data_IF_922448454195
#
_entry.id   IF_922448454195
#
_cell.length_a   1.000
_cell.length_b   1.000
_cell.length_c   1.000
_cell.angle_alpha   90.00
_cell.angle_beta   90.00
_cell.angle_gamma   90.00
#
_symmetry.space_group_name_H-M   'P 1'
#
loop_
_entity.id
_entity.type
_entity.pdbx_description
1 polymer ?
#
# COMPACT_ATOMS: atom_id res chain seq x y z
N UNK A 1 53.53 -17.20 -18.64
CA UNK A 1 52.78 -16.97 -19.55
C UNK A 1 51.65 -16.42 -19.09
N UNK A 2 50.96 -15.03 -18.86
CA UNK A 2 50.20 -14.53 -18.28
C UNK A 2 48.86 -15.32 -19.33
N UNK A 3 47.80 -15.91 -18.78
CA UNK A 3 46.76 -16.35 -19.52
C UNK A 3 45.54 -15.17 -20.14
N UNK A 4 45.42 -14.76 -20.89
CA UNK A 4 44.68 -13.77 -21.72
C UNK A 4 43.39 -14.02 -21.77
N UNK A 5 42.63 -13.93 -21.10
CA UNK A 5 41.20 -13.71 -20.97
C UNK A 5 40.25 -13.39 -21.94
N UNK A 6 39.57 -13.98 -22.51
CA UNK A 6 39.08 -13.83 -24.31
C UNK A 6 38.18 -12.83 -23.92
N UNK A 7 37.96 -11.64 -24.80
CA UNK A 7 37.51 -10.12 -24.88
C UNK A 7 35.91 -10.89 -24.90
N UNK A 8 34.76 -10.57 -24.64
CA UNK A 8 33.96 -10.58 -25.39
C UNK A 8 33.67 -9.71 -26.41
N UNK A 9 32.92 -10.17 -27.26
CA UNK A 9 33.38 -9.04 -28.50
C UNK A 9 31.66 -8.91 -29.32
N UNK A 10 31.11 -9.30 -28.21
CA UNK A 10 29.91 -8.91 -28.69
C UNK A 10 28.42 -9.08 -27.55
N UNK A 11 27.41 -7.89 -27.74
CA UNK A 11 26.73 -7.88 -26.45
C UNK A 11 25.38 -9.36 -26.88
N UNK A 12 25.59 -10.18 -28.05
CA UNK A 12 25.37 -11.23 -27.99
C UNK A 12 25.88 -12.41 -27.16
N UNK A 13 27.23 -12.34 -26.94
CA UNK A 13 27.76 -13.31 -26.25
C UNK A 13 27.18 -13.10 -24.39
N UNK A 14 27.02 -11.54 -24.28
CA UNK A 14 26.37 -11.37 -23.11
C UNK A 14 25.04 -11.87 -22.21
N UNK A 15 23.97 -11.90 -23.50
CA UNK A 15 22.72 -12.49 -23.50
C UNK A 15 22.92 -13.89 -23.40
N UNK A 16 23.90 -14.28 -24.24
CA UNK A 16 24.00 -16.21 -24.27
C UNK A 16 24.60 -16.65 -22.86
N UNK A 17 24.79 -15.79 -22.00
CA UNK A 17 25.48 -16.23 -20.35
C UNK A 17 24.22 -15.90 -19.71
N UNK A 18 23.51 -15.42 -20.11
CA UNK A 18 22.36 -14.86 -18.98
C UNK A 18 20.93 -16.07 -19.91
N UNK A 19 21.02 -16.31 -20.96
CA UNK A 19 20.30 -17.73 -20.91
C UNK A 19 20.42 -18.89 -20.49
N UNK A 20 21.70 -19.05 -19.81
CA UNK A 20 22.41 -20.30 -19.18
C UNK A 20 22.41 -20.44 -17.86
N UNK A 21 22.05 -19.07 -17.43
CA UNK A 21 21.80 -19.50 -16.04
C UNK A 21 20.40 -19.35 -15.49
N UNK A 22 19.18 -19.37 -16.25
CA UNK A 22 18.04 -19.45 -16.28
C UNK A 22 17.37 -20.66 -16.07
N UNK A 23 17.96 -21.80 -16.51
CA UNK A 23 17.66 -23.01 -16.55
C UNK A 23 18.24 -24.14 -15.09
N UNK A 24 18.94 -23.68 -14.42
CA UNK A 24 19.12 -24.38 -13.07
C UNK A 24 18.74 -24.08 -11.93
N UNK A 25 17.39 -23.90 -11.66
CA UNK A 25 16.16 -23.61 -10.60
C UNK A 25 15.29 -24.53 -10.19
N UNK A 26 15.14 -25.59 -10.74
CA UNK A 26 13.71 -25.77 -10.05
C UNK A 26 13.95 -26.23 -8.80
N UNK A 27 13.44 -25.11 -8.11
CA UNK A 27 12.80 -25.34 -6.94
C UNK A 27 11.42 -24.33 -7.06
N UNK A 28 10.58 -25.79 -6.71
CA UNK A 28 8.98 -25.44 -6.49
C UNK A 28 8.37 -24.29 -5.64
N UNK A 29 9.27 -23.03 -6.04
CA UNK A 29 8.09 -21.89 -4.92
C UNK A 29 7.00 -21.67 -5.91
N UNK A 30 6.01 -21.86 -5.48
CA UNK A 30 4.60 -21.70 -5.69
C UNK A 30 4.83 -20.30 -6.19
N UNK A 31 4.15 -20.08 -7.38
CA UNK A 31 4.66 -18.49 -7.35
C UNK A 31 3.60 -17.62 -6.77
N UNK A 32 4.33 -16.89 -6.35
CA UNK A 32 3.23 -15.90 -5.65
C UNK A 32 2.44 -15.28 -6.83
N UNK A 33 1.07 -15.51 -6.63
CA UNK A 33 0.13 -15.24 -7.84
C UNK A 33 0.58 -13.58 -7.73
N UNK A 34 0.87 -12.63 -8.59
CA UNK A 34 0.64 -11.76 -8.73
C UNK A 34 -0.69 -10.71 -8.31
N UNK A 35 0.04 -9.78 -7.01
CA UNK A 35 -1.41 -9.02 -6.28
C UNK A 35 -2.02 -8.57 -7.74
N UNK A 36 -3.40 -8.81 -7.49
CA UNK A 36 -4.11 -8.32 -8.59
C UNK A 36 -4.65 -7.21 -8.04
N UNK A 37 -3.71 -6.17 -8.52
CA UNK A 37 -3.92 -4.72 -7.83
C UNK A 37 -4.95 -4.30 -9.43
N UNK A 38 -5.86 -4.19 -8.87
CA UNK A 38 -7.07 -3.39 -9.68
C UNK A 38 -7.28 -2.25 -9.64
N UNK A 39 -7.63 -0.90 -10.40
CA UNK A 39 -7.90 0.49 -10.09
C UNK A 39 -9.19 0.07 -10.26
N UNK A 40 -10.27 0.21 -8.80
CA UNK A 40 -11.57 0.80 -8.88
C UNK A 40 -12.35 2.07 -8.20
N UNK A 41 -13.14 2.52 -8.83
CA UNK A 41 -14.01 3.25 -8.38
C UNK A 41 -14.58 2.90 -7.58
N UNK A 42 -14.89 3.46 -5.92
CA UNK A 42 -15.37 2.82 -4.73
C UNK A 42 -16.20 3.76 -4.43
N UNK A 43 -17.46 3.52 -3.46
CA UNK A 43 -18.39 4.34 -2.79
C UNK A 43 -17.37 4.51 -1.47
N UNK A 44 -17.02 5.96 -0.79
CA UNK A 44 -16.02 5.96 0.16
C UNK A 44 -16.49 5.38 1.19
N UNK A 45 -18.29 5.38 1.64
CA UNK A 45 -19.17 4.50 2.56
C UNK A 45 -18.94 2.75 2.46
N UNK A 46 -18.99 2.21 1.16
CA UNK A 46 -18.66 0.94 1.06
C UNK A 46 -17.25 1.11 1.33
N UNK A 47 -16.33 1.48 2.49
CA UNK A 47 -14.62 0.50 3.02
C UNK A 47 -14.94 1.04 4.35
N UNK A 48 -14.85 -0.26 5.29
CA UNK A 48 -14.47 0.19 6.40
C UNK A 48 -13.08 0.83 6.85
N UNK A 49 -13.00 1.14 7.74
CA UNK A 49 -11.47 2.08 8.41
C UNK A 49 -10.87 0.64 8.74
N UNK A 50 -9.73 0.74 8.67
CA UNK A 50 -8.96 -0.08 9.13
C UNK A 50 -9.02 -0.20 10.47
N UNK A 51 -9.30 -1.70 11.29
CA UNK A 51 -9.06 -1.76 12.65
C UNK A 51 -7.70 -1.58 13.62
N UNK A 52 -8.28 -0.53 14.57
CA UNK A 52 -7.08 -0.26 15.24
C UNK A 52 -6.23 1.10 14.74
N UNK A 53 -6.60 1.45 13.94
CA UNK A 53 -5.71 2.55 12.98
C UNK A 53 -4.98 3.63 14.02
N UNK A 54 -3.90 4.00 14.10
CA UNK A 54 -2.77 4.35 15.32
C UNK A 54 -2.93 6.36 14.90
N UNK A 55 -4.04 6.46 13.47
CA UNK A 55 -3.34 7.85 13.17
C UNK A 55 -4.80 8.29 13.06
N UNK A 56 -4.50 9.77 13.76
CA UNK A 56 -5.74 10.68 13.68
C UNK A 56 -6.22 11.35 12.37
N UNK A 57 -7.59 11.54 12.44
CA UNK A 57 -7.91 11.87 11.10
C UNK A 57 -8.02 13.68 10.89
N UNK A 58 -7.62 14.16 9.84
CA UNK A 58 -7.85 15.47 9.61
C UNK A 58 -9.10 16.38 10.58
N UNK A 59 -8.71 17.06 11.31
CA UNK A 59 -9.70 18.41 11.68
C UNK A 59 -9.39 19.54 11.23
N UNK A 60 -10.59 20.50 11.32
CA UNK A 60 -10.69 21.73 11.46
C UNK A 60 -10.51 21.90 9.90
N UNK A 61 -9.32 23.22 9.67
CA UNK A 61 -8.97 23.80 8.70
C UNK A 61 -8.78 23.15 7.68
N UNK A 62 -7.87 22.31 8.39
CA UNK A 62 -7.45 21.39 7.03
C UNK A 62 -7.83 20.17 6.65
N UNK A 63 -9.26 19.63 7.45
CA UNK A 63 -10.14 18.83 6.76
C UNK A 63 -10.86 19.39 5.84
N UNK A 64 -11.33 20.65 6.29
CA UNK A 64 -11.78 21.77 5.63
C UNK A 64 -11.70 22.03 4.15
N UNK A 65 -10.14 22.32 3.97
CA UNK A 65 -9.44 22.42 2.49
C UNK A 65 -9.22 21.35 1.80
N UNK A 66 -9.71 20.11 2.34
CA UNK A 66 -9.04 18.94 1.84
C UNK A 66 -10.23 18.26 1.36
N UNK A 67 -11.68 18.38 1.92
CA UNK A 67 -13.48 18.53 1.26
C UNK A 67 -13.21 19.67 0.47
N UNK A 68 -12.92 21.32 0.04
CA UNK A 68 -12.67 21.67 -1.19
C UNK A 68 -12.48 21.67 -1.71
N UNK A 69 -10.79 20.90 -2.05
CA UNK A 69 -10.34 20.34 -3.00
C UNK A 69 -10.86 19.43 -3.29
N UNK A 70 -11.42 18.31 -2.81
CA UNK A 70 -12.30 17.17 -3.24
C UNK A 70 -13.55 17.51 -4.05
N UNK A 71 -14.60 18.21 -3.61
CA UNK A 71 -15.57 19.15 -3.83
C UNK A 71 -15.39 19.72 -5.36
N UNK A 72 -14.28 20.36 -5.63
CA UNK A 72 -13.81 21.31 -6.87
C UNK A 72 -13.17 20.23 -8.03
N UNK A 73 -12.34 18.95 -7.85
CA UNK A 73 -11.30 18.36 -8.56
C UNK A 73 -11.61 17.13 -8.44
N UNK A 74 -12.32 16.55 -7.23
CA UNK A 74 -12.66 15.14 -7.05
C UNK A 74 -10.95 14.64 -6.31
N UNK A 75 -11.02 13.43 -6.35
CA UNK A 75 -9.93 12.30 -5.67
C UNK A 75 -8.46 12.49 -6.47
N UNK A 76 -7.98 13.17 -6.12
CA UNK A 76 -6.54 13.16 -7.38
C UNK A 76 -5.63 12.00 -6.97
N UNK A 77 -5.73 11.45 -6.26
CA UNK A 77 -4.53 10.38 -5.59
C UNK A 77 -5.55 9.10 -5.07
N UNK A 78 -5.46 8.07 -5.70
CA UNK A 78 -5.80 6.90 -5.37
C UNK A 78 -5.65 6.48 -3.72
N UNK A 79 -6.83 6.15 -3.41
CA UNK A 79 -6.85 5.69 -1.76
C UNK A 79 -6.11 4.16 -1.78
N UNK A 80 -6.07 3.26 -1.02
CA UNK A 80 -5.36 1.99 -1.45
C UNK A 80 -6.17 0.90 -0.30
N UNK A 81 -6.81 0.43 -0.70
CA UNK A 81 -7.51 -0.93 0.09
C UNK A 81 -7.23 -2.36 -0.01
N UNK A 82 -7.66 -2.57 0.84
CA UNK A 82 -7.72 -4.50 0.81
C UNK A 82 -9.30 -5.21 0.18
N UNK A 83 -9.54 -6.50 0.04
CA UNK A 83 -10.88 -7.04 -0.55
C UNK A 83 -10.89 -7.81 0.62
N UNK A 84 -11.90 -8.16 1.54
CA UNK A 84 -11.89 -8.52 2.76
C UNK A 84 -13.23 -9.71 2.61
N UNK A 85 -13.23 -10.53 3.23
CA UNK A 85 -14.70 -11.27 3.38
C UNK A 85 -15.73 -10.33 3.95
N UNK A 86 -16.44 -10.32 3.30
CA UNK A 86 -18.01 -9.12 3.91
C UNK A 86 -17.87 -9.71 5.25
N UNK A 87 -17.61 -8.58 6.22
CA UNK A 87 -18.12 -8.50 7.37
C UNK A 87 -19.55 -8.61 7.88
N UNK A 88 -19.96 -8.29 9.12
CA UNK A 88 -21.12 -8.70 9.51
C UNK A 88 -22.15 -7.01 9.74
N UNK A 89 -21.48 -6.31 8.72
CA UNK A 89 -21.87 -4.88 8.10
C UNK A 89 -22.06 -4.60 7.04
N UNK A 90 -21.87 -6.05 6.19
CA UNK A 90 -21.14 -6.52 4.88
C UNK A 90 -20.54 -5.26 4.05
N UNK A 91 -19.26 -5.01 4.78
CA UNK A 91 -17.66 -4.48 4.15
C UNK A 91 -17.18 -5.38 3.50
N UNK A 92 -17.17 -5.31 2.19
CA UNK A 92 -16.12 -6.16 1.23
C UNK A 92 -14.61 -5.44 1.18
N UNK A 93 -14.67 -4.34 1.96
CA UNK A 93 -13.09 -3.39 1.57
C UNK A 93 -13.00 -2.81 2.90
N UNK A 94 -11.57 -2.96 2.99
CA UNK A 94 -10.93 -2.37 4.31
C UNK A 94 -9.88 -0.83 3.68
N UNK A 95 -9.99 0.01 4.49
CA UNK A 95 -9.12 1.34 3.78
C UNK A 95 -7.27 0.68 4.67
N UNK A 96 -6.55 1.00 3.51
CA UNK A 96 -5.30 0.76 4.38
C UNK A 96 -4.72 2.20 4.31
N UNK A 97 -4.30 2.90 3.00
CA UNK A 97 -4.08 3.99 2.84
C UNK A 97 -4.63 4.94 2.43
N UNK A 98 -5.18 6.51 2.91
CA UNK A 98 -6.23 6.87 2.85
C UNK A 98 -7.57 7.47 3.22
N UNK A 99 -7.38 7.49 4.41
CA UNK A 99 -8.21 7.47 5.62
C UNK A 99 -9.23 8.87 5.43
N UNK A 100 -7.78 9.71 5.39
CA UNK A 100 -8.62 11.57 5.19
C UNK A 100 -9.04 11.64 4.00
N UNK A 101 -8.30 11.45 2.88
CA UNK A 101 -9.21 11.42 1.87
C UNK A 101 -10.77 10.84 1.80
N UNK A 102 -10.60 9.56 2.22
CA UNK A 102 -12.23 9.11 2.69
C UNK A 102 -13.21 9.47 3.07
N UNK A 103 -12.38 10.35 4.24
CA UNK A 103 -13.36 11.10 5.03
C UNK A 103 -13.78 12.54 4.38
N UNK A 104 -12.88 12.95 3.15
CA UNK A 104 -12.96 14.33 2.92
C UNK A 104 -14.15 13.65 1.59
N UNK A 105 -13.73 12.67 1.27
CA UNK A 105 -15.54 12.34 0.13
C UNK A 105 -16.20 11.81 0.54
N UNK A 106 -16.22 11.58 1.71
CA UNK A 106 -17.85 11.08 2.03
C UNK A 106 -18.52 12.72 2.60
N UNK A 107 -17.72 13.65 3.05
CA UNK A 107 -18.31 14.73 3.46
C UNK A 107 -18.64 15.82 1.87
N UNK A 108 -17.53 15.13 1.21
CA UNK A 108 -18.08 15.86 -0.56
C UNK A 108 -18.91 15.40 -1.10
N UNK A 109 -19.44 14.67 -0.66
CA UNK A 109 -20.28 13.54 -1.59
C UNK A 109 -19.67 12.75 -3.04
N UNK A 110 -18.49 12.62 -3.08
CA UNK A 110 -17.67 11.99 -3.98
C UNK A 110 -17.43 10.65 -3.97
N UNK A 111 -17.08 10.06 -5.22
CA UNK A 111 -16.67 8.93 -5.52
C UNK A 111 -14.91 9.04 -4.87
N UNK A 112 -14.48 7.61 -4.38
CA UNK A 112 -13.27 7.21 -4.03
C UNK A 112 -12.71 6.03 -5.12
N UNK A 113 -11.56 6.94 -5.81
CA UNK A 113 -10.96 6.22 -6.51
C UNK A 113 -9.89 5.17 -6.14
N UNK A 114 -9.54 3.94 -5.79
CA UNK A 114 -8.50 3.08 -5.12
C UNK A 114 -8.35 2.14 -6.24
N UNK A 115 -7.29 1.49 -5.42
CA UNK A 115 -5.98 0.87 -6.12
C UNK A 115 -6.64 -0.50 -4.30
N UNK A 116 -7.11 -1.45 -5.18
CA UNK A 116 -7.22 -2.79 -4.62
C UNK A 116 -6.35 -4.00 -4.77
N UNK A 117 -6.47 -4.27 -3.76
CA UNK A 117 -5.19 -5.29 -3.05
C UNK A 117 -5.61 -6.75 -2.85
N UNK A 118 -6.14 -7.44 -3.43
CA UNK A 118 -6.42 -8.86 -3.14
C UNK A 118 -5.46 -10.11 -2.43
N UNK A 119 -5.92 -10.73 -1.50
CA UNK A 119 -5.02 -11.90 -0.87
C UNK A 119 -4.39 -10.94 0.47
N UNK A 120 -4.22 -10.06 0.23
CA UNK A 120 -3.55 -9.98 1.59
C UNK A 120 -3.74 -10.53 2.97
N UNK A 121 -3.16 -10.39 3.72
CA UNK A 121 -2.91 -11.29 5.43
C UNK A 121 -3.45 -9.75 6.00
N UNK A 122 -3.74 -9.75 7.28
CA UNK A 122 -3.97 -9.27 8.23
C UNK A 122 -2.65 -8.89 9.25
N UNK A 123 -1.89 -9.47 8.88
CA UNK A 123 -0.38 -9.15 9.12
C UNK A 123 0.55 -8.28 8.35
N UNK A 124 0.36 -8.54 6.95
CA UNK A 124 0.36 -7.61 5.82
C UNK A 124 0.10 -6.13 5.58
N UNK A 125 -1.16 -6.51 6.17
CA UNK A 125 -2.06 -5.42 5.76
C UNK A 125 -1.63 -4.28 6.89
N UNK A 126 -1.32 -4.40 8.41
CA UNK A 126 -0.54 -4.06 9.07
C UNK A 126 0.75 -3.02 8.79
N UNK A 127 1.56 -4.14 8.18
CA UNK A 127 3.21 -3.71 7.74
C UNK A 127 2.45 -2.25 6.41
N UNK A 128 1.70 -2.45 6.11
CA UNK A 128 1.52 -1.75 4.91
C UNK A 128 0.76 -0.15 5.46
N UNK A 129 -0.49 -0.16 6.52
CA UNK A 129 -0.85 1.17 7.20
C UNK A 129 0.57 1.66 7.75
N UNK A 130 1.20 0.91 9.01
CA UNK A 130 2.62 1.54 9.34
C UNK A 130 3.13 2.38 8.50
N UNK A 131 3.66 1.66 7.20
CA UNK A 131 4.76 1.82 6.26
C UNK A 131 4.35 3.22 5.11
N UNK A 132 2.83 2.82 5.23
CA UNK A 132 2.75 4.36 4.24
C UNK A 132 2.15 5.35 4.56
N UNK A 133 1.79 5.46 6.20
CA UNK A 133 1.37 6.46 6.89
C UNK A 133 3.10 6.58 7.17
N UNK A 134 4.16 6.09 8.03
CA UNK A 134 5.57 6.60 8.22
C UNK A 134 5.68 7.71 6.57
N UNK A 135 5.82 6.84 5.97
CA UNK A 135 6.17 7.82 4.50
C UNK A 135 5.93 8.81 4.38
N UNK A 136 4.34 8.95 4.27
CA UNK A 136 3.80 10.25 4.06
C UNK A 136 3.45 11.29 4.88
N UNK A 137 3.73 10.83 6.15
CA UNK A 137 3.95 11.83 7.01
C UNK A 137 5.53 11.68 7.80
N UNK A 138 5.84 12.79 7.69
CA UNK A 138 7.13 13.44 8.62
C UNK A 138 6.69 12.80 9.93
N UNK A 139 7.68 11.42 10.36
CA UNK A 139 7.68 11.34 11.81
C UNK A 139 7.65 12.40 12.60
N UNK A 140 8.46 14.01 11.90
CA UNK A 140 8.48 14.88 13.01
C UNK A 140 7.23 15.21 13.50
N UNK A 141 6.05 15.04 11.83
CA UNK A 141 5.11 15.89 12.36
C UNK A 141 4.14 15.14 13.40
N UNK A 142 4.33 13.74 13.29
CA UNK A 142 3.12 12.85 14.38
C UNK A 142 3.11 13.32 15.60
N UNK A 143 2.11 13.39 16.45
CA UNK A 143 1.70 13.79 17.54
C UNK A 143 2.47 12.46 18.59
N UNK A 144 3.23 13.16 19.87
CA UNK A 144 4.11 11.67 20.75
C UNK A 144 3.22 10.11 20.64
N UNK A 145 1.95 10.61 21.25
CA UNK A 145 0.78 9.30 21.12
C UNK A 145 1.37 8.56 19.91
N UNK A 146 0.84 9.11 18.80
CA UNK A 146 0.84 8.69 17.38
C UNK A 146 2.36 7.71 16.99
N UNK A 147 3.51 8.46 17.43
CA UNK A 147 4.70 8.17 17.77
C UNK A 147 5.02 6.47 18.34
N UNK A 148 4.53 6.45 19.62
CA UNK A 148 4.35 5.78 20.50
C UNK A 148 3.84 4.58 19.77
N UNK A 149 2.70 4.29 19.21
CA UNK A 149 2.33 3.64 19.00
C UNK A 149 2.57 3.16 17.43
N UNK A 150 3.26 4.01 16.87
CA UNK A 150 3.65 3.33 15.65
C UNK A 150 5.11 2.40 16.40
N UNK A 151 5.89 2.68 17.32
CA UNK A 151 6.77 2.21 17.47
C UNK A 151 6.52 0.52 18.00
N UNK A 152 5.10 0.37 18.54
CA UNK A 152 4.93 -0.62 19.49
C UNK A 152 4.98 -1.29 18.57
N UNK A 153 3.92 -0.88 17.78
CA UNK A 153 3.23 -1.51 16.55
C UNK A 153 4.18 -2.34 15.66
N UNK A 154 5.20 -1.44 15.39
CA UNK A 154 6.62 -1.77 14.81
C UNK A 154 7.86 -3.22 15.38
N UNK A 155 7.41 -2.88 16.73
CA UNK A 155 8.09 -3.91 17.33
C UNK A 155 7.40 -5.35 18.10
N UNK A 156 6.13 -5.39 18.15
CA UNK A 156 5.33 -6.47 18.03
C UNK A 156 5.19 -7.36 16.82
N UNK A 157 5.34 -6.27 15.41
CA UNK A 157 5.65 -7.30 14.26
C UNK A 157 7.02 -7.89 13.91
N UNK A 158 8.01 -7.45 14.47
CA UNK A 158 9.73 -7.82 14.56
C UNK A 158 9.64 -8.77 15.01
N UNK A 159 8.62 -9.24 16.30
CA UNK A 159 8.92 -10.37 17.46
C UNK A 159 7.72 -11.28 16.96
N UNK A 160 7.55 -11.63 15.88
CA UNK A 160 6.59 -12.87 15.46
C UNK A 160 7.20 -13.69 15.00
#
# INVERSE_FOLDING_TARGET
MPNINPRIRSLDDLLGVARKVENTAAAEDKPAQPANNGFQILSPEAIRGFRGHPFRLYEGDRLNDLVESISENGVLVPAIVRKIEPDENGFEYEMLAGHNRQNAAVIAHRELPCIVKENLSDHDAWIYVIETNVLQRSFSEMLPSEKAAVLALRLSLIHI
#
